data_IF_939758030568
#
_entry.id   IF_939758030568
#
_cell.length_a   1.000
_cell.length_b   1.000
_cell.length_c   1.000
_cell.angle_alpha   90.00
_cell.angle_beta   90.00
_cell.angle_gamma   90.00
#
_symmetry.space_group_name_H-M   'P 1'
#
loop_
_entity.id
_entity.type
_entity.pdbx_description
1 polymer ?
#
# COMPACT_ATOMS: atom_id res chain seq x y z
N UNK A 1 6.96 -16.21 3.82
CA UNK A 1 6.59 -14.82 4.55
C UNK A 1 5.77 -13.61 3.34
N UNK A 2 4.79 -13.15 3.33
CA UNK A 2 4.32 -12.63 2.41
C UNK A 2 4.36 -10.78 2.17
N UNK A 3 4.56 -10.43 1.43
CA UNK A 3 5.15 -8.91 1.82
C UNK A 3 3.83 -8.22 0.82
N UNK A 4 2.90 -7.28 1.42
CA UNK A 4 2.01 -6.80 -0.05
C UNK A 4 2.07 -5.12 1.16
N UNK A 5 2.48 -4.15 -0.66
CA UNK A 5 2.49 -2.89 -0.28
C UNK A 5 1.39 -1.92 -0.84
N UNK A 6 1.39 -1.19 0.01
CA UNK A 6 -0.18 -0.40 -0.31
C UNK A 6 0.35 1.08 -0.91
N UNK A 7 -0.54 1.76 -1.83
CA UNK A 7 -0.30 2.90 -2.10
C UNK A 7 -1.29 3.16 -2.41
N UNK A 8 -1.76 4.68 -1.63
CA UNK A 8 -3.47 4.60 -1.90
C UNK A 8 -3.71 6.88 -2.10
N UNK A 9 -4.88 7.29 -2.58
CA UNK A 9 -5.19 8.31 -1.87
C UNK A 9 -5.78 8.72 -0.57
N UNK A 10 -5.99 7.32 0.06
CA UNK A 10 -6.92 7.78 1.39
C UNK A 10 -6.18 8.60 2.12
N UNK A 11 -4.89 8.48 2.40
CA UNK A 11 -4.47 9.47 4.05
C UNK A 11 -4.50 8.88 4.74
N UNK A 12 -3.97 9.28 5.75
CA UNK A 12 -3.67 8.71 7.20
C UNK A 12 -4.76 9.03 8.57
N UNK A 13 -5.19 9.98 7.93
CA UNK A 13 -6.29 10.82 9.33
C UNK A 13 -7.04 10.38 9.34
N UNK A 14 -7.84 9.61 8.71
CA UNK A 14 -9.32 8.65 8.64
C UNK A 14 -9.20 6.73 9.02
N UNK A 15 -10.07 6.23 8.74
CA UNK A 15 -9.86 4.75 9.34
C UNK A 15 -10.17 3.85 8.71
N UNK A 16 -10.13 4.71 7.35
CA UNK A 16 -10.11 3.87 5.72
C UNK A 16 -8.49 2.83 5.74
N UNK A 17 -7.45 3.33 6.09
CA UNK A 17 -6.17 2.44 5.71
C UNK A 17 -6.04 1.27 6.68
N UNK A 18 -6.71 1.69 8.07
CA UNK A 18 -6.90 0.72 8.54
C UNK A 18 -7.68 -0.27 8.40
N UNK A 19 -8.93 0.08 8.38
CA UNK A 19 -9.83 -0.92 8.00
C UNK A 19 -9.39 -1.73 6.89
N UNK A 20 -8.68 -1.32 5.41
CA UNK A 20 -8.30 -2.15 4.84
C UNK A 20 -7.16 -2.59 5.32
N UNK A 21 -6.40 -2.47 6.09
CA UNK A 21 -5.25 -2.98 6.93
C UNK A 21 -5.82 -4.36 7.37
N UNK A 22 -6.77 -4.26 8.27
CA UNK A 22 -7.63 -5.25 8.97
C UNK A 22 -7.96 -6.09 8.18
N UNK A 23 -8.53 -5.73 6.86
CA UNK A 23 -9.19 -6.93 5.61
C UNK A 23 -8.31 -7.56 5.70
N UNK A 24 -6.71 -7.22 4.89
CA UNK A 24 -6.42 -8.19 4.67
C UNK A 24 -5.62 -8.78 5.49
N UNK A 25 -5.42 -8.68 6.95
CA UNK A 25 -4.65 -9.52 8.30
C UNK A 25 -5.93 -11.04 7.91
N UNK A 26 -7.05 -10.18 7.99
CA UNK A 26 -8.24 -11.19 8.71
C UNK A 26 -8.15 -12.34 7.24
N UNK A 27 -7.86 -12.20 6.08
CA UNK A 27 -7.65 -13.04 4.60
C UNK A 27 -6.14 -13.53 4.70
N UNK A 28 -5.59 -12.83 5.36
CA UNK A 28 -3.67 -13.34 5.03
C UNK A 28 -2.89 -13.03 6.85
N UNK A 29 -3.60 -13.58 7.84
CA UNK A 29 -2.83 -13.42 8.90
C UNK A 29 -1.20 -13.53 9.05
N UNK A 30 -0.95 -14.12 8.23
CA UNK A 30 1.05 -13.82 8.42
C UNK A 30 1.43 -13.12 7.22
N UNK A 31 0.66 -12.20 6.64
CA UNK A 31 1.23 -11.12 5.61
C UNK A 31 1.68 -9.93 6.29
N UNK A 32 3.03 -9.30 5.56
CA UNK A 32 3.51 -8.32 5.87
C UNK A 32 3.04 -7.23 5.16
N UNK A 33 2.41 -6.16 6.08
CA UNK A 33 1.89 -4.81 4.62
C UNK A 33 2.70 -3.80 4.87
N UNK A 34 3.69 -3.26 4.20
CA UNK A 34 4.29 -2.02 4.18
C UNK A 34 3.53 -0.93 3.35
N UNK A 35 3.52 0.01 3.95
CA UNK A 35 3.12 1.33 3.03
C UNK A 35 3.92 2.07 2.43
N UNK A 36 3.93 1.98 1.00
CA UNK A 36 4.56 3.22 0.22
C UNK A 36 4.20 4.50 0.36
N UNK A 37 2.96 4.92 0.39
CA UNK A 37 1.93 6.03 0.37
C UNK A 37 0.61 5.89 0.58
N UNK A 38 -0.06 6.60 1.20
CA UNK A 38 -1.26 7.63 1.40
C UNK A 38 -1.65 8.36 0.96
N UNK A 39 -1.00 9.78 0.77
CA UNK A 39 -1.10 10.76 0.30
C UNK A 39 -0.82 10.58 -1.36
N UNK A 40 -0.99 9.99 -2.00
CA UNK A 40 -1.59 10.18 -3.31
C UNK A 40 -2.99 11.27 -3.70
N UNK A 41 -3.02 12.18 -4.70
CA UNK A 41 -3.70 13.08 -4.51
C UNK A 41 -5.02 12.29 -5.67
N UNK A 42 -6.04 12.43 -4.95
CA UNK A 42 -7.39 11.92 -5.50
C UNK A 42 -7.18 11.44 -7.02
N UNK A 43 -7.19 9.96 -7.15
CA UNK A 43 -7.59 10.27 -8.84
C UNK A 43 -5.88 10.40 -10.19
N UNK A 44 -5.30 10.53 -9.07
CA UNK A 44 -3.39 10.79 -9.76
C UNK A 44 -3.17 9.80 -10.18
N UNK A 45 -3.32 9.43 -11.43
CA UNK A 45 -2.77 7.94 -11.59
C UNK A 45 -1.37 7.69 -12.03
N UNK A 46 -0.76 9.14 -12.54
CA UNK A 46 0.71 9.72 -12.96
C UNK A 46 1.45 9.43 -11.49
N UNK A 47 0.51 9.85 -10.53
CA UNK A 47 2.04 10.30 -9.40
C UNK A 47 1.47 8.80 -9.04
N UNK A 48 0.92 8.34 -8.72
CA UNK A 48 0.50 6.69 -8.03
C UNK A 48 1.78 5.51 -9.13
N UNK A 49 2.06 6.19 -10.24
CA UNK A 49 2.43 5.21 -11.30
C UNK A 49 3.77 5.51 -11.24
N UNK A 50 4.17 6.65 -10.71
CA UNK A 50 5.60 7.14 -10.40
C UNK A 50 6.12 6.69 -9.32
N UNK A 51 5.01 6.68 -8.09
CA UNK A 51 5.23 6.42 -7.07
C UNK A 51 5.85 4.85 -6.95
N UNK A 52 4.87 4.39 -7.28
CA UNK A 52 4.82 2.37 -7.38
C UNK A 52 6.56 2.21 -7.80
N UNK A 53 6.85 2.72 -9.27
CA UNK A 53 7.92 2.57 -9.78
C UNK A 53 9.14 3.08 -8.99
N UNK A 54 9.23 3.86 -8.45
CA UNK A 54 10.38 4.06 -7.70
C UNK A 54 10.87 3.47 -6.59
N UNK A 55 9.65 3.12 -5.87
CA UNK A 55 9.86 2.04 -4.81
C UNK A 55 9.72 0.37 -5.46
N UNK A 56 9.57 0.56 -6.33
CA UNK A 56 9.32 -1.15 -7.02
C UNK A 56 10.59 -1.77 -6.79
N UNK A 57 11.85 -1.53 -6.67
CA UNK A 57 12.90 -1.91 -6.45
C UNK A 57 13.96 -2.45 -5.29
N UNK A 58 13.01 -1.45 -4.33
CA UNK A 58 13.54 -1.72 -3.34
C UNK A 58 12.88 -2.86 -2.37
N UNK A 59 12.00 -3.40 -3.11
CA UNK A 59 11.17 -4.78 -2.66
C UNK A 59 11.73 -6.29 -2.73
N UNK A 60 11.28 -7.34 -2.08
CA UNK A 60 11.63 -8.38 -2.65
C UNK A 60 11.23 -8.97 -3.79
N UNK A 61 11.71 -9.61 -4.60
CA UNK A 61 10.91 -10.19 -5.89
C UNK A 61 9.49 -11.57 -5.48
N UNK A 62 8.44 -11.11 -5.71
CA UNK A 62 7.59 -11.74 -5.42
C UNK A 62 6.46 -10.88 -4.37
N UNK A 63 6.64 -9.83 -3.96
CA UNK A 63 6.09 -9.00 -3.36
C UNK A 63 4.69 -8.21 -4.11
#
# INVERSE_FOLDING_TARGET
>A
MSIITLTTDYGLKDHFVGALKGKIISEYPEVNIIDISHDIDPFNILEASYIIGAAYSSFPKGT
#
